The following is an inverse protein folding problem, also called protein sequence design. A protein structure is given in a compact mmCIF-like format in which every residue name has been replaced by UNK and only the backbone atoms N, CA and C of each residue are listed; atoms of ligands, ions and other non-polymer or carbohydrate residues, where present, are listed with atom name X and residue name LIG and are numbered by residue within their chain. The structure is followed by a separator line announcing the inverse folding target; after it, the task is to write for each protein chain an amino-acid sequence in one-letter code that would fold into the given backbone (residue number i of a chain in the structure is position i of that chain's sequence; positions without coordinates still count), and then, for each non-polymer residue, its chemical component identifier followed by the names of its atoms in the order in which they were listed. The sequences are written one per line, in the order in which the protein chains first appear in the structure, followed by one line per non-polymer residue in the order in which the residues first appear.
data_IF_313290397455
#
_entry.id   IF_313290397455
#
_cell.length_a   1.000
_cell.length_b   1.000
_cell.length_c   1.000
_cell.angle_alpha   90.00
_cell.angle_beta   90.00
_cell.angle_gamma   90.00
#
_symmetry.space_group_name_H-M   'P 1'
#
loop_
_entity.id
_entity.type
_entity.pdbx_description
1 polymer ?
#
# COMPACT_ATOMS: atom_id res chain seq x y z
N UNK A 1 -12.65 -8.87 23.19
CA UNK A 1 -12.81 -7.79 21.30
C UNK A 1 -11.85 -8.51 20.41
N UNK A 2 -12.86 -8.96 19.42
CA UNK A 2 -12.56 -9.89 18.42
C UNK A 2 -11.50 -8.67 17.79
N UNK A 3 -9.94 -8.74 17.69
CA UNK A 3 -9.06 -8.24 16.94
C UNK A 3 -9.73 -7.91 15.62
N UNK A 4 -10.20 -6.74 14.60
CA UNK A 4 -10.94 -6.40 13.62
C UNK A 4 -9.48 -6.72 12.98
N UNK A 5 -9.63 -7.74 12.33
CA UNK A 5 -8.53 -7.68 10.85
C UNK A 5 -8.91 -6.45 9.58
N UNK A 6 -7.79 -5.94 9.48
CA UNK A 6 -8.14 -4.83 7.80
C UNK A 6 -8.68 -5.59 6.61
N UNK A 7 -9.35 -5.38 6.06
CA UNK A 7 -10.09 -6.19 5.17
C UNK A 7 -8.72 -5.94 3.55
N UNK A 8 -9.42 -5.97 2.44
CA UNK A 8 -8.27 -5.86 1.25
C UNK A 8 -8.80 -3.84 0.84
N UNK A 9 -10.26 -3.97 0.97
CA UNK A 9 -10.58 -2.39 0.47
C UNK A 9 -10.02 -1.38 1.75
N UNK A 10 -9.60 -1.73 2.87
CA UNK A 10 -9.02 -0.70 4.10
C UNK A 10 -7.62 -0.62 3.30
N UNK A 11 -6.86 -1.85 3.26
CA UNK A 11 -5.55 -1.85 2.74
C UNK A 11 -5.44 -0.67 1.16
N UNK A 12 -5.84 -0.86 0.29
CA UNK A 12 -6.38 -0.31 -0.62
C UNK A 12 -5.74 1.50 -0.59
N UNK A 13 -7.03 1.68 0.39
CA UNK A 13 -7.30 3.37 1.00
C UNK A 13 -6.17 3.67 1.77
N UNK A 14 -5.33 2.95 2.28
CA UNK A 14 -4.45 3.28 3.31
C UNK A 14 -3.62 3.59 2.39
N UNK A 15 -3.08 2.39 1.61
CA UNK A 15 -2.10 2.97 0.40
C UNK A 15 -2.04 4.34 -0.20
N UNK A 16 -3.25 4.57 -1.10
CA UNK A 16 -3.47 5.47 -2.14
C UNK A 16 -3.31 6.55 -0.94
N UNK A 17 -3.68 7.06 0.35
CA UNK A 17 -3.73 7.71 0.71
C UNK A 17 -2.56 8.54 1.32
N UNK A 18 -1.51 7.69 1.51
CA UNK A 18 -0.12 7.50 1.96
C UNK A 18 0.16 7.35 0.87
N UNK A 19 0.31 7.13 -0.32
CA UNK A 19 0.49 7.77 -1.66
C UNK A 19 0.62 9.19 -1.69
N UNK A 20 -0.51 9.56 -1.64
CA UNK A 20 -1.22 10.74 -2.19
C UNK A 20 -0.44 11.93 -0.85
N UNK A 21 0.30 11.49 -0.02
CA UNK A 21 0.63 12.27 1.04
C UNK A 21 2.46 12.53 0.69
N UNK A 22 2.46 11.44 0.74
CA UNK A 22 4.29 11.71 -0.03
C UNK A 22 4.30 12.27 -1.66
N UNK A 23 3.19 12.05 -2.56
CA UNK A 23 3.41 12.84 -3.60
C UNK A 23 2.38 13.44 -4.13
N UNK A 24 2.40 14.90 -3.54
CA UNK A 24 1.73 15.87 -4.04
C UNK A 24 1.29 16.39 -5.11
N UNK A 25 2.10 15.98 -6.65
CA UNK A 25 1.69 15.49 -7.61
C UNK A 25 1.44 14.65 -8.33
N UNK A 26 0.98 13.28 -7.52
CA UNK A 26 0.39 12.39 -7.68
C UNK A 26 -0.61 12.32 -9.03
N UNK A 27 0.06 11.70 -10.10
CA UNK A 27 -1.60 11.92 -11.43
C UNK A 27 -2.22 10.54 -11.65
N UNK A 28 -1.78 9.24 -11.46
CA UNK A 28 -2.48 8.40 -11.45
C UNK A 28 -1.64 7.34 -10.26
N UNK A 29 -2.13 6.31 -9.59
CA UNK A 29 -2.18 5.37 -9.10
C UNK A 29 -2.81 4.29 -9.14
N UNK A 30 -2.13 3.28 -9.57
CA UNK A 30 -2.95 1.84 -9.99
C UNK A 30 -1.97 1.04 -9.17
N UNK A 31 -2.95 0.07 -8.42
CA UNK A 31 -2.90 -1.17 -7.84
C UNK A 31 -2.92 -2.03 -9.11
N UNK A 32 -1.71 -2.98 -8.69
CA UNK A 32 -1.17 -4.08 -9.36
C UNK A 32 -1.87 -5.71 -8.55
N UNK A 33 -0.85 -5.53 -7.08
CA UNK A 33 -1.51 -6.90 -6.66
C UNK A 33 -1.72 -6.17 -5.07
N UNK A 34 -2.50 -6.87 -4.54
CA UNK A 34 -2.49 -6.96 -2.98
C UNK A 34 -3.10 -8.28 -2.26
N UNK A 35 -1.89 -8.93 -1.75
CA UNK A 35 -1.91 -10.23 -1.68
C UNK A 35 -1.57 -10.28 0.31
N UNK A 36 -2.60 -10.79 1.01
CA UNK A 36 -2.33 -10.96 2.72
C UNK A 36 -1.21 -12.38 2.33
N UNK A 37 -0.12 -11.71 3.20
CA UNK A 37 1.03 -12.91 3.30
C UNK A 37 1.26 -13.18 4.51
N UNK A 38 1.54 -14.29 5.30
CA UNK A 38 1.75 -14.23 6.53
C UNK A 38 1.13 -15.92 6.91
N UNK A 39 1.04 -16.53 7.96
CA UNK A 39 0.53 -17.18 9.00
C UNK A 39 0.44 -17.11 10.24
N UNK A 40 0.24 -18.34 11.33
CA UNK A 40 -0.21 -18.12 12.09
C UNK A 40 -0.09 -16.75 13.65
N UNK A 41 1.12 -16.46 13.39
CA UNK A 41 1.52 -15.61 14.33
C UNK A 41 2.20 -14.11 13.58
N UNK A 42 1.88 -13.66 12.38
CA UNK A 42 2.53 -12.40 11.77
C UNK A 42 2.06 -12.71 10.17
N UNK A 43 0.97 -11.82 9.83
CA UNK A 43 0.15 -11.78 8.79
C UNK A 43 0.71 -10.37 8.43
N UNK A 44 0.38 -9.69 7.15
CA UNK A 44 0.93 -8.59 6.65
C UNK A 44 -0.01 -8.85 5.47
N UNK A 45 -0.19 -7.37 5.02
CA UNK A 45 -0.48 -7.20 3.14
C UNK A 45 0.92 -6.44 2.32
N UNK A 46 0.94 -7.51 1.61
CA UNK A 46 1.82 -6.60 0.43
C UNK A 46 1.28 -6.19 -0.63
N UNK A 47 1.18 -5.01 -0.76
CA UNK A 47 0.59 -3.99 -2.33
C UNK A 47 1.57 -3.66 -2.59
N UNK A 48 1.49 -3.99 -4.28
CA UNK A 48 2.75 -3.99 -5.21
C UNK A 48 1.53 -2.82 -6.26
N UNK A 49 2.37 -1.64 -7.34
CA UNK A 49 1.69 -1.21 -8.08
C UNK A 49 2.25 -0.20 -8.09
N UNK A 50 1.89 0.89 -9.70
CA UNK A 50 2.69 2.02 -10.35
C UNK A 50 1.85 3.36 -9.91
N UNK A 51 2.92 4.29 -9.58
CA UNK A 51 2.37 5.71 -9.48
C UNK A 51 3.24 6.65 -10.57
N UNK A 52 2.59 7.36 -10.66
CA UNK A 52 2.80 8.48 -12.14
C UNK A 52 2.42 10.11 -11.43
N UNK A 53 3.55 10.30 -11.53
CA UNK A 53 3.87 11.98 -10.57
C UNK A 53 3.89 12.78 -12.13
N UNK A 54 3.32 14.23 -11.89
CA UNK A 54 2.93 15.32 -12.89
C UNK A 54 4.40 15.65 -13.11
N UNK A 55 5.25 15.87 -12.04
CA UNK A 55 6.52 16.87 -12.68
C UNK A 55 8.04 15.53 -13.11
N UNK A 56 7.78 14.57 -12.86
CA UNK A 56 8.81 13.63 -12.77
C UNK A 56 8.61 13.17 -14.84
N UNK A 57 7.25 13.24 -14.81
CA UNK A 57 6.62 12.37 -15.56
C UNK A 57 7.23 11.07 -15.83
N UNK A 58 7.60 10.17 -14.74
CA UNK A 58 8.20 9.04 -14.50
C UNK A 58 6.91 8.29 -14.24
N UNK A 59 6.86 7.05 -14.86
CA UNK A 59 6.05 5.66 -14.15
C UNK A 59 6.93 4.80 -13.14
N UNK A 60 6.25 5.20 -11.83
CA UNK A 60 7.32 4.47 -10.63
C UNK A 60 6.75 3.10 -10.45
N UNK A 61 7.21 1.94 -10.30
CA UNK A 61 6.99 0.60 -9.53
C UNK A 61 6.63 0.63 -7.69
N UNK A 62 6.07 0.76 -7.27
CA UNK A 62 6.05 0.75 -5.63
C UNK A 62 5.53 -0.26 -4.99
N UNK A 63 6.30 -0.61 -3.44
CA UNK A 63 5.62 -1.87 -2.91
C UNK A 63 5.37 -1.52 -1.66
N UNK A 64 4.28 -2.01 -0.60
CA UNK A 64 4.01 -1.49 0.38
C UNK A 64 3.88 -3.07 1.49
N UNK A 65 4.59 -2.91 2.51
CA UNK A 65 3.59 -4.24 3.45
C UNK A 65 3.71 -2.88 4.89
N UNK A 66 2.02 -4.14 5.12
CA UNK A 66 1.29 -3.89 6.16
C UNK A 66 0.80 -4.26 6.82
N UNK A 67 0.86 -4.08 8.12
CA UNK A 67 0.13 -5.03 8.93
C UNK A 67 -1.19 -5.56 8.97
N UNK A 68 -1.29 -6.97 9.21
CA UNK A 68 -2.98 -7.37 8.38
C UNK A 68 -3.63 -6.79 10.04
N UNK A 69 -3.40 -6.98 11.16
CA UNK A 69 -4.30 -6.02 11.79
C UNK A 69 -4.66 -5.03 12.39
N UNK A 70 -3.53 -4.09 11.97
CA UNK A 70 -3.73 -2.29 12.85
C UNK A 70 -3.88 -1.87 11.20
N UNK A 71 -3.24 -2.10 9.82
CA UNK A 71 -3.20 -1.46 8.75
C UNK A 71 -2.03 -0.25 8.99
N UNK A 72 -0.93 -0.41 9.59
CA UNK A 72 0.44 0.10 9.99
C UNK A 72 1.64 -0.40 8.66
N UNK A 73 1.46 0.63 8.14
CA UNK A 73 2.66 0.87 7.09
C UNK A 73 3.99 0.07 7.54
N UNK A 74 4.97 -0.84 7.46
CA UNK A 74 5.71 -1.25 8.33
C UNK A 74 7.22 -1.32 6.82
N UNK A 75 7.06 -1.41 5.63
CA UNK A 75 7.63 -1.04 4.58
C UNK A 75 7.08 -0.18 3.61
N UNK A 76 8.01 0.46 2.86
CA UNK A 76 7.95 1.08 1.90
C UNK A 76 8.77 1.60 0.75
N UNK A 77 8.81 1.19 -0.69
CA UNK A 77 9.87 1.35 -1.49
C UNK A 77 9.32 1.70 -2.63
N UNK A 78 10.00 2.10 -3.43
CA UNK A 78 9.43 3.20 -4.70
C UNK A 78 10.85 3.24 -5.40
N UNK A 79 10.77 2.34 -6.83
CA UNK A 79 11.68 2.19 -7.93
C UNK A 79 11.34 2.67 -9.26
#
# INVERSE_FOLDING_TARGET
MPKQEINKDMVETIVRQDAQFHYADLENFELSSVTKKGGIFRDHWEVEGTLTTRHYGGKRSFKYKLDASTGEIREYSVS
#
